data_IF_975803077711
#
_entry.id   IF_975803077711
#
_cell.length_a   1.000
_cell.length_b   1.000
_cell.length_c   1.000
_cell.angle_alpha   90.00
_cell.angle_beta   90.00
_cell.angle_gamma   90.00
#
_symmetry.space_group_name_H-M   'P 1'
#
loop_
_entity.id
_entity.type
_entity.pdbx_description
1 polymer ?
#
# COMPACT_ATOMS: atom_id res chain seq x y z
N UNK A 1 -22.50 -78.13 -84.60
CA UNK A 1 -21.92 -77.25 -83.66
C UNK A 1 -21.96 -75.69 -83.23
N UNK A 2 -23.09 -74.50 -83.65
CA UNK A 2 -23.26 -73.28 -83.52
C UNK A 2 -24.01 -72.70 -82.95
N UNK A 3 -24.92 -73.34 -82.28
CA UNK A 3 -25.87 -73.01 -81.19
C UNK A 3 -25.89 -72.57 -80.41
N UNK A 4 -24.27 -73.60 -79.82
CA UNK A 4 -24.23 -73.50 -78.19
C UNK A 4 -22.98 -72.40 -77.93
N UNK A 5 -22.87 -71.52 -78.59
CA UNK A 5 -21.83 -70.56 -78.83
C UNK A 5 -22.42 -69.19 -78.26
N UNK A 6 -24.02 -69.07 -79.05
CA UNK A 6 -24.60 -67.67 -78.82
C UNK A 6 -25.50 -67.71 -77.13
N UNK A 7 -25.52 -68.77 -76.68
CA UNK A 7 -26.11 -69.27 -75.28
C UNK A 7 -25.35 -68.61 -74.25
N UNK A 8 -24.07 -68.56 -74.08
CA UNK A 8 -22.89 -67.72 -73.06
C UNK A 8 -23.10 -66.32 -72.95
N UNK A 9 -23.24 -65.57 -74.11
CA UNK A 9 -23.12 -63.97 -74.07
C UNK A 9 -24.35 -63.45 -73.15
N UNK A 10 -25.55 -64.62 -73.56
CA UNK A 10 -27.06 -63.81 -72.89
C UNK A 10 -27.07 -64.25 -71.19
N UNK A 11 -26.37 -65.60 -70.54
CA UNK A 11 -26.58 -65.50 -69.10
C UNK A 11 -25.83 -64.63 -68.68
N UNK A 12 -24.42 -64.05 -69.29
CA UNK A 12 -23.46 -63.44 -68.67
C UNK A 12 -24.03 -61.92 -68.25
N UNK A 13 -24.80 -61.46 -69.22
CA UNK A 13 -25.91 -60.22 -69.13
C UNK A 13 -26.73 -60.05 -68.23
N UNK A 14 -27.48 -61.42 -67.88
CA UNK A 14 -28.54 -61.33 -67.13
C UNK A 14 -28.20 -61.39 -65.46
N UNK A 15 -27.05 -62.02 -65.70
CA UNK A 15 -25.69 -61.43 -64.06
C UNK A 15 -25.54 -60.33 -63.61
N UNK A 16 -25.46 -59.85 -64.97
CA UNK A 16 -24.67 -58.42 -64.95
C UNK A 16 -25.84 -57.64 -64.57
N UNK A 17 -27.23 -57.46 -64.87
CA UNK A 17 -28.05 -56.43 -64.78
C UNK A 17 -28.57 -56.91 -63.03
N UNK A 18 -28.38 -57.98 -62.36
CA UNK A 18 -28.37 -58.87 -60.58
C UNK A 18 -27.86 -57.54 -60.12
N UNK A 19 -26.53 -57.06 -60.22
CA UNK A 19 -25.76 -56.47 -59.82
C UNK A 19 -25.76 -54.85 -59.90
N UNK A 20 -26.75 -54.49 -60.48
CA UNK A 20 -27.28 -53.30 -60.29
C UNK A 20 -28.25 -53.47 -58.87
N UNK A 21 -27.98 -53.82 -57.90
CA UNK A 21 -28.42 -53.02 -56.54
C UNK A 21 -27.81 -51.55 -56.33
N UNK A 22 -29.26 -51.28 -55.89
CA UNK A 22 -30.23 -49.64 -55.54
C UNK A 22 -28.99 -50.17 -54.51
N UNK A 23 -27.57 -49.26 -54.39
CA UNK A 23 -27.12 -49.33 -53.34
C UNK A 23 -26.07 -47.91 -53.09
N UNK A 24 -26.96 -46.93 -54.09
CA UNK A 24 -26.10 -45.74 -53.78
C UNK A 24 -27.23 -44.43 -54.08
N UNK A 25 -28.63 -44.89 -54.06
CA UNK A 25 -29.13 -43.98 -53.70
C UNK A 25 -30.56 -43.35 -52.32
N UNK A 26 -30.20 -44.98 -51.86
CA UNK A 26 -30.68 -44.97 -50.21
C UNK A 26 -30.02 -44.34 -49.52
N UNK A 27 -28.25 -44.86 -49.13
CA UNK A 27 -27.58 -44.44 -48.40
C UNK A 27 -27.21 -42.77 -48.05
N UNK A 28 -27.54 -41.72 -48.95
CA UNK A 28 -27.62 -40.27 -49.20
C UNK A 28 -29.04 -39.61 -48.62
N UNK A 29 -30.07 -40.48 -49.12
CA UNK A 29 -31.60 -40.14 -48.22
C UNK A 29 -31.43 -40.93 -47.03
N UNK A 30 -30.83 -41.94 -46.92
CA UNK A 30 -31.11 -42.71 -45.19
C UNK A 30 -30.08 -41.44 -44.26
N UNK A 31 -28.50 -40.66 -45.08
CA UNK A 31 -28.21 -39.84 -44.42
C UNK A 31 -28.79 -38.78 -43.53
N UNK A 32 -29.51 -38.22 -44.92
CA UNK A 32 -30.40 -36.89 -44.66
C UNK A 32 -31.57 -37.68 -43.64
N UNK A 33 -31.66 -38.67 -43.43
CA UNK A 33 -33.11 -38.68 -42.41
C UNK A 33 -32.56 -38.98 -41.13
N UNK A 34 -31.32 -39.80 -41.43
CA UNK A 34 -30.18 -40.03 -39.92
C UNK A 34 -30.30 -38.83 -39.30
N UNK A 35 -29.86 -37.55 -39.94
CA UNK A 35 -29.40 -36.41 -39.62
C UNK A 35 -30.65 -35.98 -38.87
N UNK A 36 -31.54 -35.79 -39.70
CA UNK A 36 -32.49 -35.17 -39.14
C UNK A 36 -33.20 -35.76 -37.76
N UNK A 37 -32.75 -37.15 -37.88
CA UNK A 37 -33.44 -37.96 -36.58
C UNK A 37 -32.33 -37.63 -35.66
N UNK A 38 -31.53 -37.34 -35.88
CA UNK A 38 -30.26 -37.25 -34.82
C UNK A 38 -30.28 -35.60 -34.14
N UNK A 39 -30.96 -34.68 -35.07
CA UNK A 39 -31.11 -33.06 -34.62
C UNK A 39 -32.22 -33.20 -34.01
N UNK A 40 -33.03 -33.89 -34.48
CA UNK A 40 -34.52 -34.23 -33.56
C UNK A 40 -34.30 -34.86 -32.36
N UNK A 41 -33.65 -35.44 -31.71
CA UNK A 41 -32.75 -36.42 -30.65
C UNK A 41 -32.43 -35.15 -29.89
N UNK A 42 -31.32 -34.32 -30.55
CA UNK A 42 -31.01 -33.28 -29.75
C UNK A 42 -31.88 -32.93 -29.26
N UNK A 43 -32.72 -31.89 -30.37
CA UNK A 43 -33.93 -31.06 -29.50
C UNK A 43 -34.67 -31.11 -29.10
N UNK A 44 -34.94 -32.77 -29.19
CA UNK A 44 -35.86 -33.36 -28.41
C UNK A 44 -35.73 -33.39 -26.44
N UNK A 45 -36.69 -32.96 -26.08
CA UNK A 45 -37.03 -33.13 -24.23
C UNK A 45 -35.95 -34.15 -23.66
N UNK A 46 -35.85 -35.33 -24.40
CA UNK A 46 -34.81 -36.11 -23.47
C UNK A 46 -33.40 -35.50 -24.30
N UNK A 47 -33.38 -35.24 -25.41
CA UNK A 47 -31.67 -35.02 -26.02
C UNK A 47 -31.03 -33.75 -25.04
N UNK A 48 -32.20 -32.58 -24.90
CA UNK A 48 -31.80 -31.54 -23.92
C UNK A 48 -31.60 -32.00 -22.34
N UNK A 49 -32.51 -33.31 -21.72
CA UNK A 49 -32.41 -33.83 -20.51
C UNK A 49 -30.93 -34.61 -20.31
N UNK A 50 -30.51 -35.46 -21.53
CA UNK A 50 -29.08 -36.07 -21.34
C UNK A 50 -28.41 -35.15 -21.56
N UNK A 51 -28.11 -34.06 -22.34
CA UNK A 51 -26.96 -33.10 -22.56
C UNK A 51 -27.17 -31.83 -21.01
N UNK A 52 -28.09 -31.68 -20.19
CA UNK A 52 -28.01 -31.01 -19.23
C UNK A 52 -27.98 -31.55 -17.89
N UNK A 53 -27.43 -33.29 -18.42
CA UNK A 53 -27.02 -33.89 -17.25
C UNK A 53 -25.62 -34.48 -17.30
N UNK A 54 -25.31 -34.47 -18.45
CA UNK A 54 -23.65 -34.36 -18.71
C UNK A 54 -23.06 -32.96 -18.09
N UNK A 55 -23.55 -31.97 -18.68
CA UNK A 55 -23.42 -30.44 -18.26
C UNK A 55 -23.18 -30.00 -16.43
N UNK A 56 -24.33 -31.26 -16.12
CA UNK A 56 -24.57 -30.74 -14.67
C UNK A 56 -23.34 -31.80 -14.08
N UNK A 57 -22.60 -32.48 -14.83
CA UNK A 57 -21.34 -33.25 -13.94
C UNK A 57 -20.22 -32.15 -14.03
N UNK A 58 -19.69 -32.22 -12.89
CA UNK A 58 -18.91 -31.31 -11.54
C UNK A 58 -17.73 -31.19 -12.95
N UNK A 59 -17.22 -32.79 -13.67
CA UNK A 59 -16.21 -32.93 -14.58
C UNK A 59 -16.22 -32.48 -15.50
N UNK A 60 -17.24 -31.88 -16.08
CA UNK A 60 -18.06 -31.16 -17.13
C UNK A 60 -17.56 -29.91 -17.44
N UNK A 61 -18.31 -29.40 -16.32
CA UNK A 61 -18.12 -27.93 -15.82
C UNK A 61 -16.88 -27.54 -15.69
N UNK A 62 -16.30 -28.09 -14.50
CA UNK A 62 -14.87 -27.58 -14.44
C UNK A 62 -14.04 -27.50 -15.58
N UNK A 63 -14.08 -28.18 -16.93
CA UNK A 63 -13.49 -28.63 -17.51
C UNK A 63 -14.06 -26.88 -18.67
N UNK A 64 -15.35 -27.01 -19.00
CA UNK A 64 -15.78 -25.90 -19.92
C UNK A 64 -16.01 -24.31 -19.00
N UNK A 65 -15.65 -24.34 -17.48
CA UNK A 65 -16.02 -23.07 -16.68
C UNK A 65 -14.41 -22.18 -17.06
N UNK A 66 -13.57 -23.66 -17.14
CA UNK A 66 -11.70 -22.85 -16.93
C UNK A 66 -11.60 -22.86 -17.98
N UNK A 67 -11.67 -23.71 -19.19
CA UNK A 67 -10.90 -23.50 -20.83
C UNK A 67 -11.82 -22.05 -21.33
N UNK A 68 -12.77 -21.71 -21.49
CA UNK A 68 -13.35 -20.75 -22.26
C UNK A 68 -12.90 -19.66 -21.71
N UNK A 69 -11.97 -18.82 -23.38
CA UNK A 69 -11.25 -18.00 -23.55
C UNK A 69 -12.16 -16.50 -23.34
N UNK A 70 -13.59 -16.87 -23.27
CA UNK A 70 -14.71 -16.19 -22.97
C UNK A 70 -14.73 -16.03 -21.37
N UNK A 71 -14.41 -16.97 -20.63
CA UNK A 71 -14.33 -16.99 -19.11
C UNK A 71 -13.37 -15.81 -18.58
N UNK A 72 -12.35 -16.35 -18.99
CA UNK A 72 -10.86 -14.89 -18.48
C UNK A 72 -10.83 -13.73 -19.14
N UNK A 73 -11.68 -13.69 -20.12
CA UNK A 73 -11.61 -12.21 -20.89
C UNK A 73 -12.73 -11.33 -19.79
N UNK A 74 -14.38 -12.70 -19.94
CA UNK A 74 -15.04 -11.93 -18.87
C UNK A 74 -13.92 -11.47 -17.25
N UNK A 75 -13.61 -12.41 -16.75
CA UNK A 75 -13.05 -11.91 -15.20
C UNK A 75 -12.24 -10.74 -15.29
N UNK A 76 -11.49 -10.82 -16.37
CA UNK A 76 -10.43 -9.62 -17.03
C UNK A 76 -11.42 -8.08 -17.16
N UNK A 77 -12.27 -8.66 -18.22
CA UNK A 77 -13.10 -7.16 -18.45
C UNK A 77 -13.87 -6.77 -16.96
N UNK A 78 -14.55 -7.40 -16.12
CA UNK A 78 -15.18 -7.37 -14.91
C UNK A 78 -14.31 -6.85 -13.81
N UNK A 79 -13.17 -7.71 -13.67
CA UNK A 79 -12.00 -7.34 -12.69
C UNK A 79 -11.26 -5.63 -12.76
N UNK A 80 -10.85 -5.65 -13.74
CA UNK A 80 -10.25 -4.20 -14.38
C UNK A 80 -11.39 -3.08 -15.20
N UNK A 81 -12.38 -3.28 -15.43
CA UNK A 81 -13.82 -2.25 -15.90
C UNK A 81 -13.65 -1.28 -14.55
N UNK A 82 -14.37 -0.60 -14.64
CA UNK A 82 -15.00 0.52 -13.50
C UNK A 82 -15.85 0.42 -12.43
N UNK A 83 -16.27 -0.49 -12.92
CA UNK A 83 -17.31 -1.91 -12.31
C UNK A 83 -16.51 -2.70 -11.49
N UNK A 84 -15.47 -3.23 -11.89
CA UNK A 84 -14.66 -3.87 -10.68
C UNK A 84 -13.71 -3.25 -9.96
N UNK A 85 -13.42 -1.68 -9.99
CA UNK A 85 -12.64 -0.54 -9.55
C UNK A 85 -13.69 -0.68 -8.36
N UNK A 86 -14.79 0.04 -8.55
CA UNK A 86 -16.16 0.29 -7.58
C UNK A 86 -16.41 -1.19 -6.68
N UNK A 87 -16.18 -2.10 -7.18
CA UNK A 87 -16.27 -3.33 -6.52
C UNK A 87 -15.01 -3.62 -5.40
N UNK A 88 -13.91 -3.25 -6.09
CA UNK A 88 -12.67 -3.19 -4.95
C UNK A 88 -13.17 -2.47 -4.00
N UNK A 89 -13.27 -0.89 -4.43
CA UNK A 89 -13.13 0.48 -3.40
C UNK A 89 -14.58 -0.09 -2.44
N UNK A 90 -15.25 -0.98 -3.18
CA UNK A 90 -16.73 -0.81 -1.77
C UNK A 90 -15.96 -2.39 -0.80
N UNK A 91 -15.20 -3.21 -1.69
CA UNK A 91 -14.60 -4.74 -0.39
C UNK A 91 -13.54 -3.34 0.29
N UNK A 92 -12.69 -2.77 0.06
CA UNK A 92 -11.82 -1.98 0.74
C UNK A 92 -12.28 -1.12 1.85
N UNK A 93 -13.60 -0.88 1.67
CA UNK A 93 -14.20 0.27 2.49
C UNK A 93 -14.95 -0.60 3.88
N UNK A 94 -14.94 -1.91 3.81
CA UNK A 94 -15.35 -3.41 4.90
C UNK A 94 -14.31 -3.14 5.62
N UNK A 95 -14.17 -3.03 6.88
CA UNK A 95 -13.17 -3.36 8.18
C UNK A 95 -12.71 -4.53 8.10
N UNK A 96 -13.63 -5.70 7.74
CA UNK A 96 -14.09 -6.97 8.33
C UNK A 96 -12.78 -7.11 6.71
N UNK A 97 -13.11 -7.01 5.73
CA UNK A 97 -12.30 -7.59 4.75
C UNK A 97 -10.84 -6.66 4.61
N UNK A 98 -10.87 -5.78 5.52
CA UNK A 98 -9.13 -5.16 5.07
C UNK A 98 -8.63 -5.49 6.22
N UNK A 99 -9.09 -6.28 7.22
CA UNK A 99 -8.45 -6.25 8.70
C UNK A 99 -8.39 -7.66 8.03
N UNK A 100 -8.50 -9.16 7.61
CA UNK A 100 -8.55 -10.47 7.16
C UNK A 100 -7.06 -9.95 6.13
N UNK A 101 -7.80 -8.97 5.03
CA UNK A 101 -6.66 -8.74 3.75
C UNK A 101 -5.23 -8.18 3.92
N UNK A 102 -5.49 -7.31 5.76
CA UNK A 102 -4.49 -6.76 6.01
C UNK A 102 -3.45 -7.83 6.91
N UNK A 103 -4.02 -8.89 7.57
CA UNK A 103 -3.09 -10.12 8.12
C UNK A 103 -2.41 -10.91 7.61
N UNK A 104 -2.80 -10.87 5.86
CA UNK A 104 -2.42 -11.78 4.89
C UNK A 104 -1.26 -11.05 4.34
N UNK A 105 -1.26 -9.75 4.05
CA UNK A 105 -0.04 -9.03 3.62
C UNK A 105 0.71 -8.69 4.79
N UNK A 106 0.09 -9.16 5.99
CA UNK A 106 1.16 -8.22 7.41
C UNK A 106 2.77 -8.52 7.01
N UNK A 107 3.66 -9.89 6.84
CA UNK A 107 4.77 -10.39 6.84
C UNK A 107 5.26 -9.70 5.26
N UNK A 108 4.47 -9.73 4.52
CA UNK A 108 5.12 -9.33 2.89
C UNK A 108 5.49 -7.39 3.25
N UNK A 109 4.13 -6.79 3.81
CA UNK A 109 4.37 -5.45 4.26
C UNK A 109 5.64 -5.25 4.77
N UNK A 110 5.76 -6.19 6.03
CA UNK A 110 7.12 -5.82 6.59
C UNK A 110 8.20 -6.17 6.35
N UNK A 111 8.49 -7.26 5.66
CA UNK A 111 9.14 -7.49 4.56
C UNK A 111 9.82 -6.26 3.67
N UNK A 112 8.72 -5.57 3.03
CA UNK A 112 8.86 -4.81 1.98
C UNK A 112 9.73 -3.31 2.76
N UNK A 113 8.84 -2.89 3.92
CA UNK A 113 9.38 -2.05 4.57
C UNK A 113 10.90 -1.98 5.67
N UNK A 114 10.94 -3.32 5.91
CA UNK A 114 12.37 -3.37 6.26
C UNK A 114 13.52 -3.34 5.15
N UNK A 115 13.06 -4.03 3.92
CA UNK A 115 13.68 -3.62 2.90
C UNK A 115 14.05 -2.04 2.81
N UNK A 116 12.89 -1.49 2.37
CA UNK A 116 13.22 -0.07 1.70
C UNK A 116 13.51 1.02 2.89
N UNK A 117 13.73 0.37 4.34
CA UNK A 117 14.67 0.93 5.38
C UNK A 117 16.48 1.15 5.38
N UNK A 118 16.59 0.22 4.25
CA UNK A 118 18.26 -0.32 3.55
C UNK A 118 18.23 0.53 2.41
N UNK A 119 17.24 0.94 1.94
CA UNK A 119 17.28 1.67 0.54
C UNK A 119 17.63 2.99 0.90
N UNK A 120 18.44 3.65 -0.19
CA UNK A 120 18.93 5.02 -0.03
C UNK A 120 17.79 6.42 -0.18
N UNK A 121 17.25 5.68 -1.52
CA UNK A 121 16.13 6.55 -1.78
C UNK A 121 15.10 6.88 -0.22
N UNK A 122 14.80 5.87 -0.02
CA UNK A 122 13.75 5.84 0.80
C UNK A 122 14.28 6.62 1.90
N UNK A 123 15.51 5.88 2.62
CA UNK A 123 16.46 7.15 3.51
C UNK A 123 16.18 8.18 3.24
N UNK A 124 16.37 9.34 2.17
CA UNK A 124 16.63 9.74 2.29
C UNK A 124 15.65 11.00 2.27
N UNK A 125 14.39 10.01 2.08
CA UNK A 125 12.80 10.94 1.92
C UNK A 125 12.28 10.54 3.35
N UNK A 126 13.03 9.57 4.26
CA UNK A 126 13.33 9.43 5.54
C UNK A 126 13.54 10.78 7.21
N UNK A 127 14.56 10.91 6.19
CA UNK A 127 15.69 12.19 7.00
C UNK A 127 14.74 13.53 6.08
N UNK A 128 14.34 13.78 5.29
CA UNK A 128 13.19 14.73 5.07
C UNK A 128 11.98 15.17 5.78
N UNK A 129 11.26 13.95 6.33
CA UNK A 129 10.26 13.60 6.96
C UNK A 129 10.51 14.23 8.71
N UNK A 130 11.66 13.51 8.85
CA UNK A 130 12.30 13.87 10.47
C UNK A 130 13.36 15.35 10.96
N UNK A 131 12.90 16.10 9.57
CA UNK A 131 13.33 17.87 9.44
C UNK A 131 12.37 18.43 9.59
N UNK A 132 11.12 18.17 10.00
CA UNK A 132 10.03 18.63 9.94
C UNK A 132 9.99 19.59 11.43
N UNK A 133 9.47 20.35 11.26
CA UNK A 133 9.11 21.28 12.76
C UNK A 133 8.96 20.75 14.02
N UNK A 134 8.39 19.88 13.84
CA UNK A 134 7.37 18.90 14.54
C UNK A 134 8.26 18.03 15.33
N UNK A 135 9.09 17.28 14.78
CA UNK A 135 10.45 16.42 14.76
C UNK A 135 11.70 17.08 15.23
N UNK A 136 11.88 18.18 15.06
CA UNK A 136 12.84 19.25 15.36
C UNK A 136 12.52 19.51 17.15
N UNK A 137 11.22 19.77 17.04
CA UNK A 137 10.73 20.53 18.88
C UNK A 137 10.78 19.13 19.35
N UNK A 138 10.53 17.82 19.42
CA UNK A 138 10.27 16.81 20.28
C UNK A 138 12.12 16.82 20.78
N UNK A 139 13.05 16.88 19.48
CA UNK A 139 14.79 16.54 19.49
C UNK A 139 15.20 17.26 20.47
N UNK A 140 14.60 18.78 20.58
CA UNK A 140 15.32 20.20 21.48
C UNK A 140 14.65 19.80 22.70
N UNK A 141 13.34 19.28 23.10
CA UNK A 141 12.73 18.68 24.35
C UNK A 141 13.57 17.67 25.08
N UNK A 142 13.91 16.46 23.98
CA UNK A 142 15.42 15.96 24.53
C UNK A 142 16.75 16.31 24.89
N UNK A 143 16.84 17.19 24.10
CA UNK A 143 18.08 17.53 24.96
C UNK A 143 18.22 18.42 25.41
N UNK A 144 17.03 19.25 26.01
CA UNK A 144 16.04 19.73 27.60
C UNK A 144 16.48 18.94 28.67
N UNK A 145 15.94 17.46 28.32
CA UNK A 145 16.07 16.33 29.15
C UNK A 145 16.95 16.64 30.44
N UNK A 146 16.77 16.05 31.21
CA UNK A 146 18.12 15.33 32.42
C UNK A 146 18.93 15.22 32.21
N UNK A 147 18.29 13.65 31.61
CA UNK A 147 19.44 12.71 30.69
C UNK A 147 20.27 13.32 30.16
N UNK A 148 19.91 14.40 28.84
CA UNK A 148 21.10 15.19 28.22
C UNK A 148 21.44 16.04 28.85
N UNK A 149 21.06 17.12 29.83
CA UNK A 149 21.34 17.80 30.79
C UNK A 149 22.66 17.26 31.45
N UNK A 150 22.77 15.82 32.14
CA UNK A 150 23.61 15.16 32.61
C UNK A 150 24.97 15.12 31.74
N UNK A 151 24.71 14.48 30.77
CA UNK A 151 25.76 14.11 29.12
C UNK A 151 26.79 15.59 29.39
N UNK A 152 25.69 17.05 28.58
CA UNK A 152 26.08 18.03 29.20
C UNK A 152 26.94 18.86 29.40
N UNK A 153 26.68 18.66 30.97
CA UNK A 153 27.74 18.85 31.95
C UNK A 153 28.58 18.25 32.43
N UNK A 154 28.97 16.92 32.09
CA UNK A 154 29.86 16.39 32.69
C UNK A 154 30.63 16.43 31.01
N UNK A 155 30.25 17.00 29.71
CA UNK A 155 30.99 17.15 28.58
C UNK A 155 31.91 18.63 28.83
N UNK A 156 31.01 19.36 29.22
CA UNK A 156 31.15 21.06 30.10
C UNK A 156 32.79 20.70 30.69
N UNK A 157 31.99 20.31 31.64
CA UNK A 157 33.79 19.68 32.74
C UNK A 157 34.94 19.16 32.23
N UNK A 158 34.88 18.18 31.31
CA UNK A 158 35.84 17.29 30.73
C UNK A 158 36.37 18.70 29.60
N UNK A 159 35.86 19.88 29.35
CA UNK A 159 35.88 20.68 27.90
C UNK A 159 37.04 21.43 29.11
N UNK A 160 36.17 22.09 30.03
CA UNK A 160 36.76 23.00 30.66
C UNK A 160 38.35 22.41 31.61
N UNK A 161 38.11 21.01 31.85
CA UNK A 161 39.50 21.06 32.17
C UNK A 161 40.08 20.25 31.14
N UNK A 162 39.98 20.77 30.09
CA UNK A 162 41.42 20.35 29.07
C UNK A 162 42.00 21.64 28.77
N UNK A 163 43.35 20.69 28.66
CA UNK A 163 45.19 21.43 29.26
C UNK A 163 44.91 22.92 28.06
N UNK A 164 44.14 22.58 26.74
CA UNK A 164 43.89 23.15 25.99
C UNK A 164 43.03 24.56 26.10
N UNK A 165 42.08 24.06 26.79
CA UNK A 165 40.78 25.46 27.12
C UNK A 165 41.53 25.96 28.76
N UNK A 166 41.92 25.67 29.66
CA UNK A 166 42.46 26.10 30.68
C UNK A 166 43.86 26.88 30.30
N UNK A 167 45.10 26.83 29.02
CA UNK A 167 45.96 26.94 28.77
C UNK A 167 45.07 28.94 28.09
N UNK A 168 44.11 28.52 26.93
CA UNK A 168 43.29 30.09 26.70
C UNK A 168 42.44 30.61 28.06
N UNK A 169 41.95 29.92 28.87
CA UNK A 169 41.37 30.92 29.76
C UNK A 169 42.56 31.04 30.90
N UNK A 170 43.49 31.15 30.78
CA UNK A 170 44.77 31.70 31.12
C UNK A 170 45.39 32.53 30.42
N UNK A 171 45.97 32.73 29.36
CA UNK A 171 46.05 33.71 28.31
C UNK A 171 44.78 34.70 28.03
N UNK A 172 43.48 34.18 28.41
CA UNK A 172 42.73 35.36 28.19
C UNK A 172 42.11 36.17 29.47
N UNK A 173 42.79 35.22 31.04
CA UNK A 173 42.26 36.22 32.27
C UNK A 173 43.88 36.91 31.79
N UNK A 174 44.70 36.46 31.98
CA UNK A 174 46.41 37.79 31.73
C UNK A 174 45.67 38.71 30.63
N UNK A 175 45.40 38.59 29.53
CA UNK A 175 45.13 39.75 28.62
C UNK A 175 43.75 40.52 29.32
N UNK A 176 42.82 40.09 29.94
CA UNK A 176 42.27 40.99 30.55
C UNK A 176 42.74 41.67 31.96
N UNK A 177 43.63 41.27 32.86
CA UNK A 177 44.46 41.92 33.85
C UNK A 177 45.23 43.07 33.32
N UNK A 178 46.14 42.78 32.09
CA UNK A 178 46.90 43.68 30.98
C UNK A 178 45.81 44.81 30.62
N UNK A 179 44.81 44.47 30.57
CA UNK A 179 43.56 45.85 29.66
C UNK A 179 43.39 46.06 30.71
N UNK A 180 42.83 45.32 32.27
CA UNK A 180 42.31 46.48 33.10
C UNK A 180 43.32 47.27 33.80
N UNK A 181 45.05 46.88 33.76
CA UNK A 181 46.36 47.45 34.40
C UNK A 181 46.29 48.31 33.21
N UNK A 182 46.34 48.59 32.21
CA UNK A 182 46.62 49.59 31.23
C UNK A 182 45.27 50.50 31.40
N UNK A 183 44.59 50.14 31.48
CA UNK A 183 43.25 51.41 31.60
C UNK A 183 43.14 51.94 32.80
N UNK A 184 44.01 51.69 34.17
CA UNK A 184 44.05 51.83 35.24
C UNK A 184 45.20 53.12 35.72
N UNK A 185 45.56 53.32 35.15
CA UNK A 185 46.70 54.22 35.66
C UNK A 185 46.62 56.03 35.07
N UNK A 186 45.36 56.48 36.26
CA UNK A 186 44.46 57.74 35.97
C UNK A 186 43.99 58.23 37.05
N UNK A 187 44.76 58.97 37.94
CA UNK A 187 44.72 60.26 39.08
C UNK A 187 43.78 59.47 40.19
N UNK A 188 43.76 59.79 40.98
CA UNK A 188 43.01 59.58 42.69
C UNK A 188 42.51 61.14 42.90
N UNK A 189 40.81 60.84 43.47
CA UNK A 189 40.78 62.37 44.42
C UNK A 189 40.33 61.43 45.46
N UNK A 190 40.55 61.37 46.70
CA UNK A 190 39.94 61.55 48.10
C UNK A 190 39.16 62.92 47.88
N UNK A 191 37.95 62.71 48.13
CA UNK A 191 37.23 63.75 49.07
C UNK A 191 35.87 63.40 49.72
N UNK A 192 36.06 64.05 51.19
CA UNK A 192 35.47 63.75 51.88
C UNK A 192 34.14 64.66 51.93
N UNK A 193 32.81 64.11 51.40
CA UNK A 193 31.56 64.52 52.54
C UNK A 193 30.79 63.59 52.87
N UNK A 194 30.57 63.51 54.18
CA UNK A 194 29.65 63.33 54.60
C UNK A 194 28.31 64.24 54.44
N UNK A 195 27.20 64.70 54.43
CA UNK A 195 26.14 65.21 55.52
C UNK A 195 25.14 64.27 55.34
N UNK A 196 24.16 64.39 56.06
CA UNK A 196 22.56 63.77 56.23
C UNK A 196 21.50 63.91 55.61
N UNK A 197 20.12 63.35 55.03
CA UNK A 197 19.08 63.75 55.12
C UNK A 197 18.35 62.28 54.92
N UNK A 198 17.68 61.62 55.73
CA UNK A 198 16.33 62.08 56.33
C UNK A 198 15.09 61.41 55.58
N UNK A 199 14.19 60.68 55.85
CA UNK A 199 12.74 60.56 55.53
C UNK A 199 12.18 61.27 54.59
N UNK A 200 11.65 60.04 53.71
CA UNK A 200 9.88 60.10 53.43
C UNK A 200 9.38 58.87 52.61
N UNK A 201 8.69 57.87 53.42
CA UNK A 201 7.72 58.46 53.99
C UNK A 201 6.66 57.92 52.87
N UNK A 202 5.30 57.56 52.98
CA UNK A 202 4.38 57.20 51.64
C UNK A 202 4.10 56.08 51.07
N UNK A 203 3.53 55.41 51.60
CA UNK A 203 2.22 54.49 51.54
C UNK A 203 1.08 55.38 50.85
N UNK A 204 0.78 54.93 49.84
CA UNK A 204 -0.93 54.45 49.44
C UNK A 204 -0.85 53.82 48.12
N UNK A 205 -1.77 52.15 47.81
CA UNK A 205 -2.68 52.33 48.83
C UNK A 205 -3.86 52.23 47.40
N UNK A 206 -4.67 51.02 47.21
CA UNK A 206 -5.73 50.80 46.48
C UNK A 206 -5.51 49.87 45.32
N UNK A 207 -5.63 48.86 44.91
CA UNK A 207 -7.14 48.27 44.78
C UNK A 207 -7.77 48.58 44.08
N UNK A 208 -8.24 47.40 43.11
CA UNK A 208 -9.37 47.35 42.33
C UNK A 208 -9.73 45.71 42.07
N UNK A 209 -10.99 45.80 42.63
CA UNK A 209 -12.26 44.37 42.67
C UNK A 209 -12.58 44.62 41.50
N UNK A 210 -12.78 44.17 39.84
CA UNK A 210 -13.64 43.74 39.52
C UNK A 210 -13.98 42.93 39.10
N UNK A 211 -15.08 42.16 40.34
CA UNK A 211 -16.27 41.09 39.76
C UNK A 211 -17.28 41.30 38.60
N UNK A 212 -17.48 40.56 37.65
CA UNK A 212 -18.46 39.64 37.69
C UNK A 212 -18.70 39.48 36.56
N UNK A 213 -19.14 37.85 35.64
CA UNK A 213 -20.50 37.25 35.87
C UNK A 213 -20.81 37.15 34.53
N UNK A 214 -21.15 36.32 33.51
CA UNK A 214 -21.96 35.10 34.28
C UNK A 214 -21.97 34.38 32.85
N UNK A 215 -22.53 33.27 33.20
CA UNK A 215 -23.36 32.20 32.44
C UNK A 215 -22.82 31.11 31.31
N UNK A 216 -22.81 29.81 31.40
CA UNK A 216 -24.01 29.32 31.55
C UNK A 216 -24.56 28.38 30.59
N UNK A 217 -24.52 27.70 30.54
CA UNK A 217 -25.51 26.09 29.56
C UNK A 217 -24.81 25.39 28.85
N UNK A 218 -24.75 24.08 29.63
CA UNK A 218 -25.88 22.93 29.18
C UNK A 218 -25.99 22.30 27.58
N UNK A 219 -24.96 20.91 27.72
CA UNK A 219 -25.64 19.82 26.97
C UNK A 219 -24.79 18.65 27.34
#
# INVERSE_FOLDING_TARGET
>A
MSKLRLLCPVLILVLLAACNGASNASEQTDYDTTKKMIVDILKSDDGKKAMTEVLSDEKMQQSMALESEVVSQAVQKTLVSEEGKAFWSKLFSDPKFVQEFSKVLEEQQKKLMKGLMKDAEYQKLMIELYKNPEMMNEMVTVMEGQQFRSHLQKTIEETLNSPVFQAKMSETLLKAAEKMQSSGGGSGSSEKSGQSSQEQSGSNGGGDQGKEQEGGSAS
#
